data_IF_561533790214
#
_entry.id   IF_561533790214
#
_cell.length_a   1.000
_cell.length_b   1.000
_cell.length_c   1.000
_cell.angle_alpha   90.00
_cell.angle_beta   90.00
_cell.angle_gamma   90.00
#
_symmetry.space_group_name_H-M   'P 1'
#
loop_
_entity.id
_entity.type
_entity.pdbx_description
1 polymer ?
#
# COMPACT_ATOMS: atom_id res chain seq x y z
N UNK A 1 -14.07 -13.37 58.68
CA UNK A 1 -13.33 -13.57 57.08
C UNK A 1 -13.02 -12.20 56.60
N UNK A 2 -11.69 -12.19 55.54
CA UNK A 2 -11.78 -10.89 55.09
C UNK A 2 -12.56 -11.03 53.93
N UNK A 3 -13.01 -9.87 52.99
CA UNK A 3 -13.79 -9.58 51.95
C UNK A 3 -12.63 -10.04 50.69
N UNK A 4 -13.41 -10.86 49.85
CA UNK A 4 -12.67 -11.14 48.63
C UNK A 4 -12.04 -9.96 47.46
N UNK A 5 -10.77 -10.01 47.05
CA UNK A 5 -10.46 -8.84 46.20
C UNK A 5 -11.47 -8.89 44.61
N UNK A 6 -11.27 -7.18 44.87
CA UNK A 6 -12.29 -6.78 43.96
C UNK A 6 -11.23 -7.49 42.26
N UNK A 7 -12.41 -7.67 41.69
CA UNK A 7 -12.12 -8.25 40.35
C UNK A 7 -11.27 -7.33 39.34
N UNK A 8 -9.98 -7.97 39.12
CA UNK A 8 -8.85 -7.36 38.18
C UNK A 8 -9.76 -6.62 37.14
N UNK A 9 -10.17 -5.54 36.94
CA UNK A 9 -10.77 -4.51 35.70
C UNK A 9 -10.26 -5.28 34.74
N UNK A 10 -11.47 -5.72 33.88
CA UNK A 10 -11.39 -5.87 32.12
C UNK A 10 -10.42 -4.86 31.83
N UNK A 11 -8.51 -5.50 31.25
CA UNK A 11 -7.62 -5.12 31.15
C UNK A 11 -7.78 -3.46 29.71
N UNK A 12 -7.59 -2.83 30.42
CA UNK A 12 -7.93 -0.98 29.41
C UNK A 12 -7.25 -1.87 28.08
N UNK A 13 -7.62 -2.01 27.13
CA UNK A 13 -7.71 -1.97 25.88
C UNK A 13 -6.29 -0.92 25.97
N UNK A 14 -5.33 -1.06 25.91
CA UNK A 14 -4.23 -0.67 25.39
C UNK A 14 -4.77 0.49 23.75
N UNK A 15 -5.69 1.57 23.86
CA UNK A 15 -5.76 2.41 22.73
C UNK A 15 -3.42 2.02 22.24
N UNK A 16 -3.64 0.88 21.27
CA UNK A 16 -2.37 0.90 20.68
C UNK A 16 -2.42 2.07 19.94
N UNK A 17 -1.73 3.50 20.29
CA UNK A 17 -1.09 4.26 19.71
C UNK A 17 -0.82 3.98 18.43
N UNK A 18 -1.95 3.79 17.57
CA UNK A 18 -1.60 3.39 16.05
C UNK A 18 -0.39 3.63 15.42
N UNK A 19 0.48 3.92 15.41
CA UNK A 19 1.43 4.55 14.44
C UNK A 19 1.17 4.78 13.06
N UNK A 20 1.21 6.30 12.65
CA UNK A 20 0.52 6.28 11.31
C UNK A 20 1.87 5.60 10.50
N UNK A 21 1.68 4.67 9.89
CA UNK A 21 2.88 4.26 8.68
C UNK A 21 2.94 5.51 8.04
N UNK A 22 2.51 6.13 7.65
CA UNK A 22 3.24 7.61 6.28
C UNK A 22 4.27 8.03 7.29
N UNK A 23 4.96 7.86 8.31
CA UNK A 23 5.78 8.40 8.83
C UNK A 23 6.02 10.10 8.82
N UNK A 24 5.24 10.96 9.15
CA UNK A 24 5.15 12.68 8.93
C UNK A 24 5.28 12.80 7.38
N UNK A 25 5.44 11.55 6.44
CA UNK A 25 4.48 11.83 5.07
C UNK A 25 3.56 12.50 4.59
N UNK A 26 3.54 13.91 4.48
CA UNK A 26 2.24 14.56 4.25
C UNK A 26 1.54 14.40 2.93
N UNK A 27 2.18 14.16 1.91
CA UNK A 27 1.86 14.42 0.71
C UNK A 27 1.33 12.53 0.57
N UNK A 28 1.75 11.21 1.36
CA UNK A 28 1.48 10.11 1.36
C UNK A 28 0.22 10.26 2.15
N UNK A 29 -0.06 10.79 3.59
CA UNK A 29 -1.52 10.95 3.85
C UNK A 29 -2.19 12.11 2.92
N UNK A 30 -2.25 12.82 2.94
CA UNK A 30 -3.15 13.48 1.47
C UNK A 30 -3.28 12.70 0.10
N UNK A 31 -2.65 12.10 -0.34
CA UNK A 31 -2.96 10.57 -1.51
C UNK A 31 -3.39 9.41 -0.84
N UNK A 32 -3.52 8.75 0.10
CA UNK A 32 -4.25 7.94 1.36
C UNK A 32 -5.92 8.78 0.95
N UNK A 33 -6.06 9.65 1.73
CA UNK A 33 -7.35 10.03 2.00
C UNK A 33 -7.63 10.21 0.84
N UNK A 34 -6.83 10.63 -0.43
CA UNK A 34 -7.67 10.85 -1.81
C UNK A 34 -7.79 9.60 -2.90
N UNK A 35 -7.14 8.37 -2.05
CA UNK A 35 -7.52 7.33 -2.50
C UNK A 35 -8.68 6.51 -2.35
N UNK A 36 -8.83 7.07 -0.77
CA UNK A 36 -10.23 6.59 0.05
C UNK A 36 -11.59 7.26 -0.56
N UNK A 37 -11.22 8.49 -1.19
CA UNK A 37 -12.26 9.11 -2.02
C UNK A 37 -12.64 8.49 -3.78
N UNK A 38 -11.96 7.42 -3.97
CA UNK A 38 -11.77 7.38 -4.84
C UNK A 38 -10.88 7.95 -6.41
N UNK A 39 -9.84 8.91 -6.11
CA UNK A 39 -8.65 9.69 -6.49
C UNK A 39 -7.57 9.21 -6.54
N UNK A 40 -7.55 8.16 -7.75
CA UNK A 40 -6.06 7.85 -8.35
C UNK A 40 -5.04 8.55 -8.73
N UNK A 41 -5.08 9.67 -9.18
CA UNK A 41 -4.45 10.77 -10.35
C UNK A 41 -3.36 11.48 -8.96
N UNK A 42 -3.93 11.89 -7.70
CA UNK A 42 -2.75 12.14 -7.09
C UNK A 42 -1.62 11.24 -6.67
N UNK A 43 -2.21 9.94 -6.17
CA UNK A 43 -1.50 8.59 -6.11
C UNK A 43 -0.07 8.70 -7.26
N UNK A 44 -0.89 8.57 -8.31
CA UNK A 44 0.03 9.08 -9.62
C UNK A 44 0.90 9.32 -9.34
N UNK A 45 0.41 11.21 -9.49
CA UNK A 45 1.07 12.18 -9.10
C UNK A 45 2.58 12.11 -8.24
N UNK A 46 2.20 11.13 -6.86
CA UNK A 46 2.71 11.08 -5.63
C UNK A 46 4.45 9.91 -5.96
N UNK A 47 3.54 9.34 -6.67
CA UNK A 47 4.74 8.18 -7.57
C UNK A 47 5.52 8.36 -8.37
N UNK A 48 4.91 9.42 -9.38
CA UNK A 48 5.86 9.78 -10.15
C UNK A 48 6.84 10.81 -9.47
N UNK A 49 7.01 11.62 -8.65
CA UNK A 49 7.71 12.70 -7.82
C UNK A 49 8.47 11.67 -7.23
N UNK A 50 8.49 10.46 -7.08
CA UNK A 50 9.75 9.88 -5.72
C UNK A 50 10.80 10.21 -7.29
N UNK A 51 10.93 9.92 -8.24
CA UNK A 51 11.83 9.70 -9.43
C UNK A 51 12.94 8.76 -9.25
N UNK A 52 14.14 8.46 -8.96
CA UNK A 52 14.88 7.89 -8.54
C UNK A 52 15.61 7.45 -6.97
N UNK A 53 14.37 7.78 -6.22
CA UNK A 53 14.41 7.46 -4.47
C UNK A 53 13.14 6.20 -4.37
N UNK A 54 13.88 5.25 -5.04
CA UNK A 54 13.51 3.80 -4.58
C UNK A 54 12.93 3.45 -3.49
N UNK A 55 13.97 3.72 -2.09
CA UNK A 55 13.59 3.54 -0.83
C UNK A 55 11.85 4.47 -0.82
N UNK A 56 11.89 5.44 -1.10
CA UNK A 56 10.85 6.13 -0.55
C UNK A 56 9.79 5.70 -1.63
N UNK A 57 10.06 5.43 -2.65
CA UNK A 57 8.92 4.76 -3.73
C UNK A 57 8.36 3.46 -3.54
N UNK A 58 9.60 2.64 -2.97
CA UNK A 58 8.90 1.60 -1.88
C UNK A 58 7.90 1.53 -0.67
N UNK A 59 8.68 2.48 0.13
CA UNK A 59 8.09 2.83 1.34
C UNK A 59 6.17 3.16 0.95
N UNK A 60 5.99 4.10 -0.21
CA UNK A 60 5.08 4.45 -0.24
C UNK A 60 3.68 3.57 -0.85
N UNK A 61 4.19 3.13 -1.77
CA UNK A 61 3.78 2.24 -2.43
C UNK A 61 2.92 1.11 -1.14
N UNK A 62 4.26 0.53 -0.44
CA UNK A 62 3.85 -0.71 0.65
C UNK A 62 2.90 0.15 1.53
N UNK A 63 2.98 1.29 1.92
CA UNK A 63 1.59 1.91 2.85
C UNK A 63 0.32 2.53 1.90
N UNK A 64 0.71 2.50 1.17
CA UNK A 64 -0.56 2.66 -0.18
C UNK A 64 -1.26 1.79 -0.12
N UNK A 65 -0.82 0.17 -0.40
CA UNK A 65 -1.20 -0.97 -0.65
C UNK A 65 -1.97 -1.48 0.59
N UNK A 66 -1.93 -1.06 1.54
CA UNK A 66 -2.52 -1.66 3.25
C UNK A 66 -3.67 -1.19 3.01
N UNK A 67 -4.40 0.23 1.91
CA UNK A 67 -5.70 0.26 1.97
C UNK A 67 -6.52 -0.48 1.50
N UNK A 68 -7.76 -0.61 2.12
CA UNK A 68 -8.75 -1.08 1.61
C UNK A 68 -9.38 -0.61 -0.07
N UNK A 69 -9.35 0.16 -0.19
CA UNK A 69 -9.40 0.88 -1.37
C UNK A 69 -8.19 0.62 -2.76
N UNK A 70 -7.01 0.19 -2.70
CA UNK A 70 -6.04 0.08 -2.76
C UNK A 70 -5.92 -0.49 -4.04
N UNK A 71 -6.22 -1.92 -3.95
CA UNK A 71 -6.85 -3.13 -5.20
C UNK A 71 -7.39 -2.85 -6.00
N UNK A 72 -8.83 -2.17 -5.66
CA UNK A 72 -9.93 -1.61 -6.92
C UNK A 72 -9.28 -0.67 -7.69
N UNK A 73 -8.68 0.55 -7.27
CA UNK A 73 -7.96 1.61 -7.76
C UNK A 73 -6.86 1.33 -8.85
N UNK A 74 -6.24 0.64 -7.86
CA UNK A 74 -5.07 0.30 -9.14
C UNK A 74 -5.15 -0.97 -10.16
N UNK A 75 -6.31 -1.61 -9.87
CA UNK A 75 -7.27 -2.01 -11.20
C UNK A 75 -7.72 -1.05 -12.06
N UNK A 76 -8.46 -0.09 -11.89
CA UNK A 76 -8.98 0.54 -12.48
C UNK A 76 -7.44 1.70 -13.19
N UNK A 77 -6.60 2.03 -12.50
CA UNK A 77 -5.23 3.15 -13.18
C UNK A 77 -4.84 1.90 -14.24
N UNK A 78 -4.64 0.86 -14.06
CA UNK A 78 -3.49 -0.36 -14.77
C UNK A 78 -4.46 -1.00 -15.77
N UNK A 79 -5.70 -0.41 -15.87
CA UNK A 79 -7.14 -0.23 -16.74
C UNK A 79 -6.42 0.43 -17.49
N UNK A 80 -6.75 2.08 -17.16
CA UNK A 80 -6.32 3.03 -18.12
C UNK A 80 -4.93 3.65 -18.66
N UNK A 81 -3.99 3.09 -17.55
CA UNK A 81 -2.60 3.07 -17.98
C UNK A 81 -1.87 1.73 -18.01
N UNK A 82 -1.87 0.90 -19.22
CA UNK A 82 -1.53 -0.19 -18.76
C UNK A 82 0.16 -0.67 -18.45
N UNK A 83 0.68 0.25 -19.14
CA UNK A 83 2.42 0.19 -19.47
C UNK A 83 2.71 0.75 -18.45
N UNK A 84 2.19 1.47 -17.37
CA UNK A 84 2.59 2.02 -15.95
C UNK A 84 3.13 1.39 -15.02
N UNK A 85 4.52 1.03 -15.09
CA UNK A 85 4.95 0.40 -13.83
C UNK A 85 4.42 0.46 -12.26
N UNK A 86 4.24 1.78 -12.10
CA UNK A 86 3.54 2.05 -10.76
C UNK A 86 2.06 1.69 -10.43
N UNK A 87 1.72 1.60 -11.42
CA UNK A 87 0.11 1.27 -11.49
C UNK A 87 0.38 -0.47 -11.48
N UNK A 88 1.26 -1.11 -11.77
CA UNK A 88 1.30 -2.44 -11.45
C UNK A 88 1.91 -2.79 -10.41
N UNK A 89 3.16 -2.42 -10.03
CA UNK A 89 3.52 -2.29 -8.92
C UNK A 89 3.00 -2.21 -7.39
N UNK A 90 2.07 -1.26 -7.36
CA UNK A 90 0.71 -0.87 -6.85
C UNK A 90 -0.07 -2.34 -6.65
N UNK A 91 -0.89 -2.45 -7.93
CA UNK A 91 -1.83 -3.67 -8.01
C UNK A 91 -0.89 -4.95 -6.89
N UNK A 92 0.04 -5.32 -7.31
CA UNK A 92 1.18 -6.40 -6.99
C UNK A 92 1.15 -6.26 -5.60
N UNK A 93 1.27 -5.17 -5.14
CA UNK A 93 1.50 -5.04 -3.52
C UNK A 93 0.30 -5.19 -2.54
N UNK A 94 -0.96 -4.56 -3.92
CA UNK A 94 -2.18 -4.49 -2.61
C UNK A 94 -2.77 -6.47 -2.88
N UNK A 95 -2.35 -7.27 -4.15
CA UNK A 95 -3.02 -8.18 -3.86
C UNK A 95 -2.26 -9.10 -3.04
N UNK A 96 -0.80 -8.93 -3.01
CA UNK A 96 0.50 -9.49 -1.86
C UNK A 96 -0.19 -9.11 -0.56
N UNK A 97 -1.20 -7.99 -0.04
CA UNK A 97 -1.23 -7.75 1.29
C UNK A 97 -2.57 -8.59 0.93
N UNK A 98 -3.63 -8.61 0.42
CA UNK A 98 -4.61 -9.29 0.74
C UNK A 98 -4.40 -10.88 0.67
N UNK A 99 -3.55 -11.67 0.20
CA UNK A 99 -3.10 -12.76 0.14
C UNK A 99 -2.51 -13.44 0.99
N UNK A 100 -1.92 -12.53 1.88
CA UNK A 100 -1.40 -12.42 3.69
C UNK A 100 -2.56 -12.18 4.64
N UNK A 101 -3.68 -11.50 4.03
CA UNK A 101 -4.79 -11.41 5.58
C UNK A 101 -5.92 -12.88 4.55
N UNK A 102 -5.46 -13.53 3.77
CA UNK A 102 -6.13 -14.60 3.57
C UNK A 102 -7.58 -14.54 2.39
N UNK A 103 -7.37 -13.53 2.13
CA UNK A 103 -8.71 -12.67 0.86
C UNK A 103 -8.20 -12.52 -0.35
N UNK A 104 -7.36 -13.47 -0.90
CA UNK A 104 -6.87 -13.33 -2.33
C UNK A 104 -6.01 -15.07 -2.17
N UNK A 105 -5.90 -15.18 -3.51
CA UNK A 105 -4.79 -16.20 -3.55
C UNK A 105 -3.18 -16.16 -3.68
N UNK A 106 -2.19 -17.35 -3.40
CA UNK A 106 -0.65 -16.68 -2.76
C UNK A 106 -0.80 -16.60 -4.74
N UNK A 107 -0.80 -17.29 -5.23
CA UNK A 107 -0.91 -17.33 -6.91
C UNK A 107 -1.45 -16.40 -7.64
N UNK A 108 -2.33 -15.79 -7.50
CA UNK A 108 -2.78 -14.40 -7.85
C UNK A 108 -1.98 -13.33 -7.67
N UNK A 109 -1.15 -13.49 -6.42
CA UNK A 109 -0.25 -12.19 -5.86
C UNK A 109 1.06 -12.15 -6.77
N UNK A 110 1.36 -14.20 -6.68
CA UNK A 110 2.65 -14.39 -8.00
C UNK A 110 2.22 -13.69 -9.45
N UNK A 111 1.61 -14.28 -9.99
CA UNK A 111 1.56 -13.28 -11.32
C UNK A 111 1.11 -12.28 -11.41
N UNK A 112 0.76 -10.98 -10.53
CA UNK A 112 0.61 -9.74 -10.45
C UNK A 112 2.14 -9.67 -10.42
N UNK A 113 2.77 -9.79 -8.99
CA UNK A 113 4.34 -9.61 -9.13
C UNK A 113 5.09 -9.81 -10.31
N UNK A 114 4.70 -11.22 -11.54
CA UNK A 114 5.44 -11.30 -12.37
C UNK A 114 5.27 -10.09 -13.76
N UNK A 115 3.55 -9.80 -13.67
CA UNK A 115 3.86 -8.65 -14.48
C UNK A 115 4.11 -7.56 -14.41
N UNK A 116 4.86 -7.01 -12.97
CA UNK A 116 4.68 -5.95 -12.50
C UNK A 116 6.21 -5.79 -12.68
N UNK A 117 6.91 -7.00 -12.27
CA UNK A 117 8.01 -7.04 -12.87
C UNK A 117 8.78 -7.32 -14.35
N UNK A 118 7.56 -7.73 -15.34
CA UNK A 118 7.95 -7.82 -16.75
C UNK A 118 7.92 -5.97 -17.26
N UNK A 119 7.38 -5.17 -16.85
CA UNK A 119 7.41 -3.79 -16.71
C UNK A 119 8.21 -2.54 -16.15
N UNK A 120 9.23 -4.08 -15.65
CA UNK A 120 10.13 -3.25 -14.57
C UNK A 120 10.85 -2.94 -16.13
N UNK A 121 12.14 -1.77 -15.61
CA UNK A 121 12.93 -1.29 -16.62
C UNK A 121 14.31 -2.14 -16.40
N UNK A 122 14.93 -2.70 -17.10
CA UNK A 122 15.53 -4.01 -17.54
C UNK A 122 17.38 -4.23 -16.86
N UNK A 123 17.28 -2.53 -15.93
CA UNK A 123 18.63 -1.93 -15.80
C UNK A 123 18.97 -1.41 -14.51
N UNK A 124 19.52 -2.19 -13.38
CA UNK A 124 19.10 -1.76 -11.92
C UNK A 124 19.87 -0.13 -11.43
N UNK A 125 20.02 0.69 -12.14
CA UNK A 125 20.42 2.06 -11.93
C UNK A 125 20.16 3.04 -13.14
N UNK A 126 19.09 2.91 -14.17
CA UNK A 126 18.66 3.78 -15.09
C UNK A 126 17.22 3.70 -14.64
N UNK A 127 16.62 4.88 -14.10
CA UNK A 127 15.57 5.80 -13.94
C UNK A 127 14.67 5.44 -14.86
N UNK A 128 13.10 4.98 -15.14
CA UNK A 128 12.17 5.04 -15.46
C UNK A 128 10.81 5.36 -14.63
N UNK A 129 10.56 6.88 -15.13
CA UNK A 129 9.53 7.12 -14.56
C UNK A 129 8.35 6.33 -14.50
N UNK A 130 6.97 6.40 -13.38
CA UNK A 130 6.24 6.73 -13.56
C UNK A 130 6.04 7.64 -14.58
#
# INVERSE_FOLDING_TARGET
MPPPPPPLGRGRKRAAHAFDAALDDAELVASRASLTQGRWAPVRALLAATRDDWDRRGHRVTVLAQESAALPWAREWQLAEPESPCAAVLLACATVHRALNGKERPQTAREACHAAAALAPTTPHRGSAC
#
